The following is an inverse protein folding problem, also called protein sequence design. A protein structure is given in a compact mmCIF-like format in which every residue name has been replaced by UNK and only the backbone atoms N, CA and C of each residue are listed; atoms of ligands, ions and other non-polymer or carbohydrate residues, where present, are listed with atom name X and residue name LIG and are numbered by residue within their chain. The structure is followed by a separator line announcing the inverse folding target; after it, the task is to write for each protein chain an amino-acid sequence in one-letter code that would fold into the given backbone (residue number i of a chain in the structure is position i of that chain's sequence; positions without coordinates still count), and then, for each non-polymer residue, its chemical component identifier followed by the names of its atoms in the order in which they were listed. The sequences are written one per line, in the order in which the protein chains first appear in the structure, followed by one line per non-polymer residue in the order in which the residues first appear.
data_IF_994799815502
#
_entry.id   IF_994799815502
#
_cell.length_a   1.000
_cell.length_b   1.000
_cell.length_c   1.000
_cell.angle_alpha   90.00
_cell.angle_beta   90.00
_cell.angle_gamma   90.00
#
_symmetry.space_group_name_H-M   'P 1'
#
loop_
_entity.id
_entity.type
_entity.pdbx_description
1 polymer ?
#
# COMPACT_ATOMS: atom_id res chain seq x y z
N UNK A 1 -17.02 -7.61 12.63
CA UNK A 1 -16.17 -7.35 12.70
C UNK A 1 -14.52 -8.10 13.64
N UNK A 2 -15.19 -8.63 14.93
CA UNK A 2 -14.41 -9.38 15.52
C UNK A 2 -13.81 -10.82 15.08
N UNK A 3 -15.14 -11.16 14.64
CA UNK A 3 -14.98 -13.19 13.93
C UNK A 3 -14.06 -12.83 12.29
N UNK A 4 -14.18 -12.12 11.70
CA UNK A 4 -13.90 -11.92 10.00
C UNK A 4 -12.40 -10.72 10.15
N UNK A 5 -12.37 -10.33 10.63
CA UNK A 5 -11.54 -8.96 10.44
C UNK A 5 -10.36 -8.61 11.42
N UNK A 6 -10.75 -8.89 12.85
CA UNK A 6 -9.59 -8.28 13.97
C UNK A 6 -8.52 -8.98 13.83
N UNK A 7 -8.70 -10.04 13.05
CA UNK A 7 -6.92 -11.08 13.20
C UNK A 7 -6.26 -10.86 12.19
N UNK A 8 -6.22 -9.28 11.34
CA UNK A 8 -5.32 -8.81 10.40
C UNK A 8 -5.37 -7.55 11.11
N UNK A 9 -7.05 -6.85 11.00
CA UNK A 9 -7.00 -5.42 11.33
C UNK A 9 -7.37 -5.35 12.74
N UNK A 10 -6.90 -5.45 13.51
CA UNK A 10 -6.78 -5.76 14.94
C UNK A 10 -8.81 -5.30 15.35
N UNK A 11 -8.92 -5.49 16.68
CA UNK A 11 -9.87 -5.21 16.85
C UNK A 11 -10.38 -3.64 17.34
N UNK A 12 -9.58 -2.87 17.41
CA UNK A 12 -10.06 -1.25 16.69
C UNK A 12 -9.79 -0.77 16.12
N UNK A 13 -9.22 -1.78 14.69
CA UNK A 13 -9.29 -1.54 13.28
C UNK A 13 -8.16 -0.48 13.05
N UNK A 14 -6.83 -1.26 14.21
CA UNK A 14 -5.24 -0.76 13.83
C UNK A 14 -4.62 -1.00 13.59
N UNK A 15 -4.59 -2.45 12.71
CA UNK A 15 -3.67 -2.83 12.18
C UNK A 15 -2.80 -4.19 12.92
N UNK A 16 -2.79 -5.06 12.48
CA UNK A 16 -1.68 -6.22 13.50
C UNK A 16 -0.65 -6.29 11.91
N UNK A 17 0.84 -6.05 13.24
CA UNK A 17 1.95 -6.67 12.18
C UNK A 17 1.65 -5.92 10.53
N UNK A 18 2.20 -6.12 9.58
CA UNK A 18 1.93 -5.73 8.22
C UNK A 18 0.94 -5.47 7.51
N UNK A 19 -0.90 -5.67 8.35
CA UNK A 19 -1.83 -5.73 7.88
C UNK A 19 -2.53 -4.13 8.09
N UNK A 20 -3.04 -3.40 7.12
CA UNK A 20 -3.42 -2.31 6.50
C UNK A 20 -4.36 -1.84 8.26
N UNK A 21 -3.70 -0.83 8.57
CA UNK A 21 -4.81 -0.01 9.30
C UNK A 21 -6.16 0.40 8.81
N UNK A 22 -7.26 0.11 9.22
CA UNK A 22 -9.06 0.42 8.71
C UNK A 22 -8.93 2.35 9.13
N UNK A 23 -8.51 2.48 10.59
CA UNK A 23 -9.16 3.44 11.23
C UNK A 23 -7.79 4.40 11.19
N UNK A 24 -7.89 5.97 11.54
CA UNK A 24 -7.20 6.71 12.09
C UNK A 24 -6.80 7.70 10.97
N UNK A 25 -5.83 8.03 10.98
CA UNK A 25 -5.18 9.41 9.56
C UNK A 25 -5.42 10.16 9.21
N UNK A 26 -6.86 10.87 10.15
CA UNK A 26 -7.18 12.43 9.57
C UNK A 26 -6.18 13.01 10.41
N UNK A 27 -5.90 14.83 9.20
CA UNK A 27 -5.37 15.11 9.15
C UNK A 27 -3.54 14.98 8.93
N UNK A 28 -3.74 13.71 8.15
CA UNK A 28 -2.12 13.33 7.90
C UNK A 28 -1.94 13.17 6.62
N UNK A 29 -2.89 13.71 5.38
CA UNK A 29 -2.83 13.70 4.38
C UNK A 29 -1.69 14.31 3.25
N UNK A 30 -0.85 15.68 4.16
CA UNK A 30 0.10 16.09 3.82
C UNK A 30 1.59 16.04 4.50
N UNK A 31 1.31 14.95 5.21
CA UNK A 31 2.56 14.59 5.42
C UNK A 31 3.30 13.81 4.02
N UNK A 32 4.87 13.00 4.28
CA UNK A 32 5.31 12.54 3.83
C UNK A 32 4.88 10.96 4.00
N UNK A 33 4.16 10.27 4.72
CA UNK A 33 3.84 9.22 5.18
C UNK A 33 2.62 9.21 5.68
N UNK A 34 1.49 9.77 5.05
CA UNK A 34 0.19 10.03 4.82
C UNK A 34 -0.66 8.23 5.38
N UNK A 35 -1.17 8.53 6.75
CA UNK A 35 -2.06 7.02 6.79
C UNK A 35 -3.21 7.37 6.09
N UNK A 36 -3.58 6.44 5.33
CA UNK A 36 -4.63 6.43 3.87
C UNK A 36 -6.00 5.74 4.54
N UNK A 37 -6.85 6.20 5.21
CA UNK A 37 -7.70 5.25 5.66
C UNK A 37 -9.21 5.50 5.48
N UNK A 38 -10.09 4.75 5.87
CA UNK A 38 -11.59 5.43 5.22
C UNK A 38 -11.44 7.00 6.01
N UNK A 39 -11.38 6.95 7.36
CA UNK A 39 -11.25 8.61 8.31
C UNK A 39 -10.58 9.68 7.85
N UNK A 40 -9.42 9.53 6.63
CA UNK A 40 -8.86 10.42 5.90
C UNK A 40 -8.70 10.57 4.55
N UNK A 41 -8.61 9.14 4.05
CA UNK A 41 -8.06 9.36 2.58
C UNK A 41 -9.27 9.10 1.62
N UNK A 42 -10.13 8.17 2.05
CA UNK A 42 -11.21 7.34 1.05
C UNK A 42 -12.03 8.76 0.71
N UNK A 43 -12.79 8.84 -0.41
CA UNK A 43 -13.92 9.67 -0.88
C UNK A 43 -14.92 9.20 -0.48
N UNK A 44 -15.39 7.91 -1.06
CA UNK A 44 -17.58 7.77 -1.30
C UNK A 44 -17.24 6.59 -0.49
N UNK A 45 -18.00 6.02 0.45
CA UNK A 45 -18.68 5.28 1.36
C UNK A 45 -19.00 3.61 0.68
N UNK A 46 -19.26 4.24 -0.83
CA UNK A 46 -19.66 3.24 -1.50
C UNK A 46 -18.23 2.10 -2.01
N UNK A 47 -17.15 3.08 -2.20
CA UNK A 47 -15.93 2.46 -2.61
C UNK A 47 -15.46 0.86 -1.18
N UNK A 48 -15.96 1.77 -0.28
CA UNK A 48 -15.66 0.98 1.39
C UNK A 48 -16.26 -0.27 1.17
N UNK A 49 -17.88 -0.07 1.01
CA UNK A 49 -18.80 -1.39 0.85
C UNK A 49 -18.32 -1.99 -0.14
N UNK A 50 -18.26 -1.78 -1.96
CA UNK A 50 -17.96 -2.46 -2.47
C UNK A 50 -16.82 -3.24 -2.46
N UNK A 51 -15.31 -2.54 -1.54
CA UNK A 51 -14.27 -3.20 -1.36
C UNK A 51 -14.48 -4.33 -0.67
N UNK A 52 -14.74 -4.24 1.25
CA UNK A 52 -15.27 -5.30 1.95
C UNK A 52 -16.56 -6.46 0.90
N UNK A 53 -16.98 -5.78 0.37
CA UNK A 53 -18.27 -7.18 -0.41
C UNK A 53 -17.30 -8.08 -1.16
N UNK A 54 -16.39 -6.86 -2.46
CA UNK A 54 -15.88 -8.10 -3.11
C UNK A 54 -14.52 -8.82 -2.99
N UNK A 55 -14.11 -8.28 -1.74
CA UNK A 55 -12.37 -8.61 -1.77
C UNK A 55 -12.14 -9.08 -0.34
N UNK A 56 -12.64 -9.57 1.08
CA UNK A 56 -13.01 -9.67 2.16
C UNK A 56 -13.32 -10.43 2.10
N UNK A 57 -13.47 -11.37 3.77
CA UNK A 57 -11.95 -11.50 4.22
C UNK A 57 -10.98 -12.04 2.78
N UNK A 58 -9.92 -11.48 3.47
CA UNK A 58 -8.69 -11.66 2.50
C UNK A 58 -8.26 -13.71 2.14
N UNK A 59 -8.57 -14.36 1.19
CA UNK A 59 -8.34 -15.11 0.82
C UNK A 59 -10.08 -16.22 1.48
N UNK A 60 -10.85 -15.45 1.97
CA UNK A 60 -12.54 -16.36 1.35
C UNK A 60 -13.51 -14.76 1.06
N UNK A 61 -13.23 -14.08 -0.12
CA UNK A 61 -13.96 -13.14 -0.61
C UNK A 61 -15.26 -13.45 -0.99
N UNK A 62 -16.32 -12.57 -1.48
CA UNK A 62 -17.90 -12.66 -1.59
C UNK A 62 -18.05 -14.02 -0.67
N UNK A 63 -17.86 -14.12 0.61
CA UNK A 63 -18.29 -14.79 1.56
C UNK A 63 -19.44 -14.24 2.72
N UNK A 64 -19.39 -12.73 2.75
CA UNK A 64 -20.01 -12.04 3.47
C UNK A 64 -21.67 -12.08 3.14
N UNK A 65 -22.33 -11.80 3.87
CA UNK A 65 -24.00 -11.99 3.44
C UNK A 65 -24.45 -10.40 3.46
N UNK A 66 -24.92 -9.61 3.24
CA UNK A 66 -25.09 -7.88 2.87
C UNK A 66 -25.33 -7.68 3.98
N UNK A 67 -25.79 -7.83 5.01
CA UNK A 67 -26.04 -7.47 6.43
C UNK A 67 -24.81 -7.64 6.93
N UNK A 68 -23.90 -8.57 6.61
CA UNK A 68 -22.42 -8.40 7.45
C UNK A 68 -21.89 -7.37 7.05
N UNK A 69 -21.74 -7.18 5.46
CA UNK A 69 -21.38 -5.65 5.02
C UNK A 69 -21.66 -4.60 5.87
N UNK A 70 -22.70 -4.39 5.32
CA UNK A 70 -22.91 -3.34 6.17
C UNK A 70 -22.88 -2.91 7.55
N UNK A 71 -22.47 -4.37 8.52
CA UNK A 71 -22.54 -4.18 10.06
C UNK A 71 -20.75 -4.34 10.12
N UNK A 72 -19.92 -4.14 9.00
CA UNK A 72 -18.64 -4.29 8.94
C UNK A 72 -18.11 -2.64 8.64
N UNK A 73 -18.83 -2.02 8.23
CA UNK A 73 -18.33 -0.93 7.24
C UNK A 73 -19.10 -0.19 8.41
N UNK A 74 -20.22 0.09 8.95
CA UNK A 74 -20.57 0.44 10.10
C UNK A 74 -19.54 0.49 11.10
N UNK A 75 -19.16 -0.47 11.22
CA UNK A 75 -17.65 -1.02 12.38
C UNK A 75 -16.76 0.11 11.95
N UNK A 76 -16.26 0.33 10.89
CA UNK A 76 -15.45 1.07 10.00
C UNK A 76 -15.20 2.45 10.63
N UNK A 77 -16.96 2.57 10.04
CA UNK A 77 -17.13 4.36 9.76
C UNK A 77 -16.95 4.55 11.89
N UNK A 78 -17.57 4.12 12.44
CA UNK A 78 -17.38 4.06 14.23
C UNK A 78 -15.37 4.47 14.39
N UNK A 79 -15.11 3.73 13.97
CA UNK A 79 -13.69 3.54 14.65
C UNK A 79 -12.97 4.43 13.73
N UNK A 80 -13.36 5.12 13.28
CA UNK A 80 -13.00 6.48 12.48
C UNK A 80 -13.85 7.74 13.13
N UNK A 81 -14.38 7.79 14.11
CA UNK A 81 -14.98 9.06 14.81
C UNK A 81 -16.52 9.65 13.55
N UNK A 82 -16.58 8.62 12.90
CA UNK A 82 -17.23 9.19 11.39
C UNK A 82 -19.21 9.18 11.82
N UNK A 83 -19.23 8.34 12.70
CA UNK A 83 -20.68 7.84 13.24
C UNK A 83 -20.44 7.76 14.57
N UNK A 84 -21.46 7.91 15.41
CA UNK A 84 -21.75 6.86 16.54
C UNK A 84 -22.03 5.73 16.93
N UNK A 85 -21.89 5.13 18.23
CA UNK A 85 -22.61 3.79 18.29
C UNK A 85 -23.75 2.97 18.31
N UNK A 86 -24.47 3.98 17.97
CA UNK A 86 -26.02 3.63 18.22
C UNK A 86 -26.49 3.96 16.27
N UNK A 87 -25.50 4.40 15.48
CA UNK A 87 -25.55 4.28 14.09
C UNK A 87 -25.67 2.99 13.41
N UNK A 88 -27.16 2.72 12.34
CA UNK A 88 -27.65 1.77 11.97
C UNK A 88 -26.90 1.75 10.22
N UNK A 89 -26.18 1.60 9.77
CA UNK A 89 -26.09 1.70 8.25
C UNK A 89 -26.70 0.24 7.47
N UNK A 90 -27.34 1.05 6.59
CA UNK A 90 -28.52 0.13 5.78
C UNK A 90 -28.67 0.78 4.43
N UNK A 91 -29.18 0.23 3.14
CA UNK A 91 -29.16 1.04 2.53
C UNK A 91 -30.46 1.92 2.11
N UNK A 92 -31.32 2.67 3.52
CA UNK A 92 -31.70 3.88 3.68
C UNK A 92 -31.26 4.73 3.87
N UNK A 93 -30.08 4.28 4.96
CA UNK A 93 -28.98 5.99 5.74
C UNK A 93 -27.52 5.50 5.07
N UNK A 94 -27.35 5.11 3.74
CA UNK A 94 -26.26 4.89 3.46
C UNK A 94 -25.84 5.92 2.45
N UNK A 95 -26.55 7.07 2.27
CA UNK A 95 -26.34 8.22 1.37
C UNK A 95 -26.29 9.10 2.75
N UNK A 96 -26.21 9.39 4.17
CA UNK A 96 -26.62 10.20 5.00
C UNK A 96 -24.70 10.13 5.34
N UNK A 97 -24.19 9.40 5.04
CA UNK A 97 -22.65 8.87 5.56
C UNK A 97 -21.62 10.15 4.42
N UNK A 98 -21.40 11.07 4.55
CA UNK A 98 -20.60 11.80 3.38
C UNK A 98 -19.07 11.54 4.44
N UNK A 99 -17.51 11.03 3.61
CA UNK A 99 -16.50 10.89 4.10
C UNK A 99 -16.13 12.22 4.06
N UNK A 100 -14.93 12.41 4.93
CA UNK A 100 -14.04 13.45 5.07
C UNK A 100 -13.39 14.01 3.99
N UNK A 101 -12.49 13.28 3.28
CA UNK A 101 -12.13 13.50 1.72
C UNK A 101 -13.07 13.39 0.71
N UNK A 102 -14.57 13.69 0.46
CA UNK A 102 -15.27 13.35 -0.50
C UNK A 102 -15.00 14.47 -1.49
N UNK A 103 -14.28 16.02 -1.39
CA UNK A 103 -14.04 16.82 -2.15
C UNK A 103 -12.20 16.83 -2.63
N UNK A 104 -11.60 15.99 -1.86
CA UNK A 104 -10.38 15.87 -1.73
C UNK A 104 -9.57 15.23 -3.14
N UNK A 105 -10.59 15.28 -4.14
CA UNK A 105 -10.10 14.43 -5.38
C UNK A 105 -10.63 15.52 -6.50
N UNK A 106 -9.63 15.88 -7.24
CA UNK A 106 -9.92 16.31 -8.53
C UNK A 106 -9.91 15.74 -9.72
N UNK A 107 -10.63 16.36 -11.02
CA UNK A 107 -10.85 15.28 -12.07
C UNK A 107 -9.46 15.46 -12.80
N UNK A 108 -8.77 14.08 -13.28
CA UNK A 108 -7.67 14.18 -13.99
C UNK A 108 -7.57 15.03 -15.57
N UNK A 109 -6.76 16.10 -15.66
CA UNK A 109 -6.16 16.65 -16.37
C UNK A 109 -5.29 16.53 -17.32
N UNK A 110 -4.53 15.21 -16.93
CA UNK A 110 -3.47 14.85 -17.57
C UNK A 110 -3.55 14.74 -19.13
N UNK A 111 -4.21 14.50 -19.67
CA UNK A 111 -4.22 14.56 -21.15
C UNK A 111 -4.14 15.85 -21.63
N UNK A 112 -4.36 17.09 -20.98
CA UNK A 112 -4.29 19.04 -21.31
C UNK A 112 -3.41 18.73 -20.78
N UNK A 113 -3.10 18.62 -19.57
CA UNK A 113 -1.53 19.21 -18.60
C UNK A 113 -0.37 18.82 -18.86
N UNK A 114 -0.23 17.43 -19.65
CA UNK A 114 1.02 16.56 -19.71
C UNK A 114 0.78 16.33 -21.37
N UNK A 115 -0.30 16.88 -22.29
CA UNK A 115 0.42 16.55 -23.60
C UNK A 115 1.47 16.56 -23.96
N UNK A 116 2.12 17.30 -23.40
CA UNK A 116 3.86 17.67 -24.18
C UNK A 116 4.11 16.62 -23.96
N UNK A 117 4.52 15.65 -22.79
CA UNK A 117 5.38 14.66 -22.77
C UNK A 117 4.59 13.24 -23.77
N UNK A 118 3.64 13.13 -24.32
CA UNK A 118 3.02 12.11 -24.99
C UNK A 118 3.46 12.66 -26.49
N UNK A 119 4.53 13.89 -26.99
CA UNK A 119 4.32 14.38 -27.91
C UNK A 119 6.09 14.63 -28.33
N UNK A 120 6.39 13.80 -27.18
CA UNK A 120 8.20 14.57 -27.07
C UNK A 120 8.86 12.75 -27.45
N UNK A 121 9.66 12.74 -28.34
CA UNK A 121 10.45 11.78 -28.65
C UNK A 121 11.36 11.66 -26.99
N UNK A 122 11.17 10.53 -26.45
CA UNK A 122 12.20 10.30 -25.17
C UNK A 122 13.42 10.14 -25.19
N UNK A 123 14.08 11.00 -24.84
CA UNK A 123 15.72 11.22 -24.79
C UNK A 123 15.99 10.26 -24.02
N UNK A 124 16.81 9.16 -25.54
CA UNK A 124 17.69 7.86 -25.01
C UNK A 124 19.13 7.90 -24.85
N UNK A 125 20.03 8.87 -24.52
CA UNK A 125 21.12 9.32 -24.45
C UNK A 125 21.61 10.44 -24.51
N UNK A 126 22.37 10.60 -23.45
CA UNK A 126 23.06 12.30 -23.09
C UNK A 126 22.21 13.40 -22.72
N UNK A 127 20.75 12.67 -21.75
CA UNK A 127 19.75 13.70 -21.53
C UNK A 127 19.84 14.54 -20.48
N UNK A 128 20.96 14.28 -20.24
CA UNK A 128 21.50 15.39 -18.68
C UNK A 128 23.27 15.62 -19.04
N UNK A 129 23.16 16.72 -18.56
CA UNK A 129 24.95 16.89 -18.58
C UNK A 129 25.59 16.44 -17.24
N UNK A 130 24.95 16.36 -16.23
CA UNK A 130 25.20 15.74 -14.45
C UNK A 130 23.86 14.69 -14.00
N UNK A 131 24.43 13.71 -13.94
CA UNK A 131 23.31 12.92 -13.17
C UNK A 131 23.60 12.93 -11.57
N UNK A 132 22.88 13.25 -10.35
CA UNK A 132 22.94 13.34 -9.51
C UNK A 132 21.80 12.18 -8.57
N UNK A 133 22.18 11.19 -7.98
CA UNK A 133 21.09 10.87 -6.75
C UNK A 133 20.29 11.55 -6.04
N UNK A 134 19.41 11.88 -6.63
CA UNK A 134 18.56 12.68 -5.26
C UNK A 134 17.66 11.88 -4.07
N UNK A 135 17.48 10.56 -4.57
CA UNK A 135 16.93 9.42 -3.29
C UNK A 135 17.53 8.39 -3.37
N UNK A 136 17.81 7.60 -2.18
CA UNK A 136 18.36 6.10 -1.83
C UNK A 136 16.96 5.08 -1.73
N UNK A 137 16.87 4.21 -1.90
CA UNK A 137 15.54 3.01 -1.36
C UNK A 137 15.92 2.70 -0.21
N UNK A 138 15.58 3.12 1.05
CA UNK A 138 15.55 2.78 1.92
C UNK A 138 15.07 0.95 2.69
N UNK A 139 15.57 0.31 3.22
CA UNK A 139 15.08 -0.94 4.26
C UNK A 139 14.29 -0.10 5.03
N UNK A 140 12.83 -0.20 5.09
CA UNK A 140 11.87 0.42 6.15
C UNK A 140 11.53 -1.16 6.74
N UNK A 141 12.43 -0.68 8.08
CA UNK A 141 12.15 -1.53 9.17
C UNK A 141 10.40 -1.27 9.89
N UNK A 142 9.60 -1.86 9.44
CA UNK A 142 8.39 -2.05 9.56
C UNK A 142 7.82 -2.74 11.03
N UNK A 143 8.98 -3.23 11.65
CA UNK A 143 9.03 -4.17 12.93
C UNK A 143 8.46 -2.97 14.23
N UNK A 144 7.39 -3.49 14.67
CA UNK A 144 7.22 -2.37 16.03
C UNK A 144 8.44 -2.04 16.78
N UNK A 145 9.13 -1.25 17.52
CA UNK A 145 10.17 -1.00 18.20
C UNK A 145 9.19 -1.23 19.57
N UNK A 146 9.61 -1.96 20.04
CA UNK A 146 9.13 -1.65 21.38
C UNK A 146 9.91 -0.12 21.87
N UNK A 147 9.99 0.53 22.19
CA UNK A 147 10.58 1.98 23.18
C UNK A 147 12.05 1.78 23.19
N UNK A 148 12.73 1.95 22.21
CA UNK A 148 14.35 1.93 22.64
C UNK A 148 15.18 2.66 21.63
N UNK A 149 15.09 3.84 22.24
CA UNK A 149 15.95 5.35 21.65
C UNK A 149 15.81 5.04 20.96
N UNK A 150 15.34 6.54 20.33
CA UNK A 150 15.74 7.68 19.33
C UNK A 150 17.00 8.24 19.19
N UNK A 151 17.81 7.52 19.88
CA UNK A 151 19.79 7.73 20.28
C UNK A 151 20.06 6.95 19.55
N UNK A 152 19.73 5.66 18.71
CA UNK A 152 20.15 4.57 18.11
C UNK A 152 20.34 4.89 16.40
N UNK A 153 19.38 6.01 15.91
CA UNK A 153 19.16 6.03 14.87
C UNK A 153 20.17 7.44 14.61
N UNK A 154 20.48 8.08 15.54
CA UNK A 154 21.32 9.15 15.33
C UNK A 154 22.92 9.23 15.33
N UNK A 155 23.21 7.81 16.10
CA UNK A 155 24.47 7.67 15.85
C UNK A 155 24.84 6.62 14.48
N UNK A 156 23.78 5.94 13.64
CA UNK A 156 24.15 5.45 13.00
C UNK A 156 24.14 6.31 11.76
N UNK A 157 23.88 7.54 11.83
CA UNK A 157 23.88 8.36 10.45
C UNK A 157 25.27 9.34 10.60
N UNK A 158 25.76 9.38 11.63
CA UNK A 158 27.12 10.22 12.50
C UNK A 158 28.44 9.72 11.21
N UNK A 159 28.31 8.49 11.21
CA UNK A 159 29.36 7.60 10.86
C UNK A 159 30.00 6.77 9.23
N UNK A 160 29.85 8.27 8.49
CA UNK A 160 29.90 7.66 7.29
C UNK A 160 31.50 8.00 6.79
N UNK A 161 32.58 7.09 6.66
CA UNK A 161 34.15 7.91 6.49
C UNK A 161 34.22 8.10 4.83
N UNK A 162 34.58 9.08 4.44
CA UNK A 162 34.76 9.95 3.40
C UNK A 162 35.52 8.72 2.66
N UNK A 163 34.62 8.10 1.45
CA UNK A 163 35.60 6.91 0.55
C UNK A 163 36.80 7.56 -0.51
N UNK A 164 37.97 7.80 0.08
CA UNK A 164 38.57 7.69 -0.99
C UNK A 164 39.03 7.30 -1.78
N UNK A 165 39.11 8.24 -2.99
CA UNK A 165 39.20 7.29 -4.35
C UNK A 165 40.29 6.42 -4.64
N UNK A 166 40.25 5.56 -4.37
CA UNK A 166 41.08 4.29 -5.12
C UNK A 166 40.42 3.90 -6.40
N UNK A 167 41.35 3.91 -7.28
CA UNK A 167 41.44 3.63 -8.39
C UNK A 167 40.73 1.88 -8.63
N UNK A 168 39.55 1.81 -9.30
CA UNK A 168 38.91 0.88 -9.53
C UNK A 168 39.90 -0.03 -10.91
N UNK A 169 40.70 -1.21 -10.34
CA UNK A 169 41.14 -1.90 -11.38
C UNK A 169 39.89 -2.79 -11.65
N UNK A 170 39.75 -3.32 -13.26
CA UNK A 170 38.63 -3.99 -13.55
C UNK A 170 38.69 -5.36 -13.02
N UNK A 171 38.12 -6.06 -12.02
CA UNK A 171 37.51 -7.31 -11.44
C UNK A 171 36.46 -7.77 -12.55
N UNK A 172 37.40 -8.69 -13.19
CA UNK A 172 36.33 -9.64 -14.47
C UNK A 172 34.64 -10.45 -13.19
N UNK A 173 33.98 -10.14 -14.24
CA UNK A 173 32.23 -10.11 -14.19
C UNK A 173 32.30 -11.73 -13.54
N UNK A 174 31.80 -11.86 -12.37
CA UNK A 174 31.04 -13.54 -12.06
C UNK A 174 30.54 -13.75 -13.12
N UNK A 175 31.09 -15.04 -13.07
CA UNK A 175 30.04 -15.60 -14.22
C UNK A 175 29.24 -16.44 -13.31
N UNK A 176 27.66 -16.51 -13.87
CA UNK A 176 26.35 -17.18 -13.38
C UNK A 176 26.27 -18.30 -13.63
N UNK A 177 27.09 -19.38 -12.75
CA UNK A 177 26.59 -20.52 -13.09
C UNK A 177 25.14 -20.96 -13.36
N UNK A 178 25.06 -20.61 -14.18
CA UNK A 178 23.10 -21.22 -14.81
C UNK A 178 22.73 -22.49 -14.57
N UNK A 179 22.30 -22.81 -13.37
CA UNK A 179 21.80 -24.16 -12.64
C UNK A 179 21.03 -24.69 -13.29
N UNK A 180 21.14 -25.89 -14.27
CA UNK A 180 20.55 -26.38 -14.95
C UNK A 180 19.18 -26.65 -14.53
N UNK A 181 17.73 -26.37 -14.62
CA UNK A 181 16.73 -26.36 -14.07
C UNK A 181 16.25 -27.93 -14.47
N UNK A 182 15.91 -28.74 -13.38
CA UNK A 182 15.66 -29.93 -13.09
C UNK A 182 14.43 -30.55 -14.60
N UNK A 183 14.95 -31.22 -15.28
CA UNK A 183 13.56 -31.56 -16.52
C UNK A 183 12.30 -31.85 -16.14
N UNK A 184 12.29 -32.44 -14.71
CA UNK A 184 11.43 -32.95 -14.68
C UNK A 184 10.36 -32.19 -13.34
N UNK A 185 10.44 -31.19 -13.27
CA UNK A 185 10.14 -30.05 -12.41
C UNK A 185 9.68 -29.28 -13.28
N UNK A 186 10.51 -28.62 -14.36
CA UNK A 186 9.71 -28.53 -16.02
C UNK A 186 8.50 -28.94 -16.23
N UNK A 187 8.43 -30.30 -16.68
CA UNK A 187 7.20 -30.93 -17.13
C UNK A 187 5.97 -30.87 -16.02
N UNK A 188 6.53 -31.21 -15.22
CA UNK A 188 5.47 -31.00 -13.80
C UNK A 188 5.02 -29.30 -14.01
N UNK A 189 5.86 -28.47 -14.13
CA UNK A 189 5.08 -26.58 -14.10
C UNK A 189 4.13 -26.69 -15.21
N UNK A 190 4.59 -26.92 -16.68
CA UNK A 190 3.79 -27.08 -17.97
C UNK A 190 2.86 -28.28 -17.65
N UNK A 191 2.78 -28.65 -16.93
CA UNK A 191 0.92 -29.53 -17.03
C UNK A 191 0.64 -28.88 -15.70
N UNK A 192 0.74 -28.57 -14.87
CA UNK A 192 0.13 -27.11 -13.79
C UNK A 192 -0.40 -26.17 -14.95
N UNK A 193 0.58 -25.63 -15.37
CA UNK A 193 0.10 -24.55 -16.40
C UNK A 193 -1.08 -24.66 -17.10
N UNK A 194 -0.86 -25.62 -17.96
CA UNK A 194 -2.11 -25.73 -19.06
C UNK A 194 -3.29 -25.91 -18.29
N UNK A 195 -3.47 -26.21 -16.84
CA UNK A 195 -4.98 -26.02 -16.22
C UNK A 195 -5.26 -25.33 -15.69
N UNK A 196 -4.29 -23.64 -15.95
CA UNK A 196 -4.72 -22.68 -15.30
C UNK A 196 -5.03 -21.99 -16.75
N UNK A 197 -5.08 -22.37 -18.10
CA UNK A 197 -4.97 -21.65 -19.03
C UNK A 197 -6.68 -21.75 -20.14
N UNK A 198 -7.39 -22.39 -19.27
CA UNK A 198 -8.79 -23.51 -19.80
C UNK A 198 -9.64 -22.83 -19.30
#
# INVERSE_FOLDING_TARGET
FAEKCAVCHGDFAEGVDNWPKLAGGQGTLDREDPLKTVGSYWPYLSTTWDYVNRSMPFGAAQTLEADEVYAIVAYILYSNDLVDDEFVLSNETFTDVELPNAEGFFVDDRLESEAHFWKAEPCMSDCKDTVEITMRARVLDVTPEEEASEAAVQEASAEAPAAEEAAVEAAAEPVVEVVALDPELVAKGAKVFKKCKA
#
